data_IF_837239016702
#
_entry.id   IF_837239016702
#
_cell.length_a   1.000
_cell.length_b   1.000
_cell.length_c   1.000
_cell.angle_alpha   90.00
_cell.angle_beta   90.00
_cell.angle_gamma   90.00
#
_symmetry.space_group_name_H-M   'P 1'
#
loop_
_entity.id
_entity.type
_entity.pdbx_description
1 polymer ?
#
# COMPACT_ATOMS: atom_id res chain seq x y z
N UNK A 1 20.97 9.98 48.93
CA UNK A 1 19.36 9.67 48.52
C UNK A 1 18.54 10.57 48.93
N UNK A 2 17.78 11.57 48.27
CA UNK A 2 16.80 12.49 48.48
C UNK A 2 15.25 11.94 48.63
N UNK A 3 14.21 11.82 49.57
CA UNK A 3 12.99 10.70 50.04
C UNK A 3 12.88 10.85 48.79
N UNK A 4 12.44 9.54 48.41
CA UNK A 4 11.57 8.38 47.20
C UNK A 4 11.04 9.02 46.19
N UNK A 5 11.77 9.16 44.88
CA UNK A 5 10.83 9.05 43.92
C UNK A 5 9.85 7.64 44.12
N UNK A 6 8.67 7.51 44.52
CA UNK A 6 8.19 6.53 44.15
C UNK A 6 8.60 5.35 43.02
N UNK A 7 9.03 4.24 42.61
CA UNK A 7 8.88 3.25 41.93
C UNK A 7 7.50 4.03 40.41
N UNK A 8 6.74 4.12 40.74
CA UNK A 8 6.32 4.58 39.63
C UNK A 8 6.19 6.21 38.86
N UNK A 9 7.11 6.56 39.92
CA UNK A 9 7.22 8.17 38.93
C UNK A 9 8.79 7.63 38.21
N UNK A 10 9.57 6.89 39.13
CA UNK A 10 10.78 6.62 38.16
C UNK A 10 10.40 5.68 36.65
N UNK A 11 9.21 5.28 36.65
CA UNK A 11 8.66 4.31 35.84
C UNK A 11 7.67 5.53 34.75
N UNK A 12 7.26 6.57 35.31
CA UNK A 12 6.44 7.69 34.33
C UNK A 12 7.67 8.59 33.44
N UNK A 13 8.52 8.90 34.16
CA UNK A 13 10.06 9.37 33.79
C UNK A 13 10.52 8.78 32.67
N UNK A 14 11.06 7.39 32.94
CA UNK A 14 11.80 6.40 32.04
C UNK A 14 10.62 6.23 31.06
N UNK A 15 9.23 6.46 31.12
CA UNK A 15 8.18 6.20 29.69
C UNK A 15 8.21 7.51 29.15
N UNK A 16 8.23 8.49 29.88
CA UNK A 16 8.18 9.67 28.80
C UNK A 16 9.64 9.82 28.40
N UNK A 17 10.78 9.64 28.80
CA UNK A 17 11.95 9.62 28.28
C UNK A 17 11.75 8.44 26.82
N UNK A 18 11.67 7.73 26.52
CA UNK A 18 11.36 6.62 25.69
C UNK A 18 9.92 6.98 24.47
N UNK A 19 9.13 7.65 24.78
CA UNK A 19 8.07 8.43 24.41
C UNK A 19 8.87 9.78 23.31
N UNK A 20 9.44 10.37 24.05
CA UNK A 20 10.08 11.81 23.23
C UNK A 20 11.45 11.15 22.51
N UNK A 21 11.94 9.69 22.86
CA UNK A 21 13.01 9.08 21.84
C UNK A 21 12.15 8.92 20.49
N UNK A 22 11.08 8.38 20.47
CA UNK A 22 10.44 7.27 19.92
C UNK A 22 9.73 8.87 18.70
N UNK A 23 9.23 9.98 19.40
CA UNK A 23 8.86 11.15 18.72
C UNK A 23 10.22 11.31 17.89
N UNK A 24 11.00 11.89 18.28
CA UNK A 24 12.55 12.06 17.14
C UNK A 24 12.82 11.40 16.60
N UNK A 25 12.58 9.61 16.54
CA UNK A 25 12.92 9.33 15.50
C UNK A 25 11.80 9.48 14.44
N UNK A 26 10.75 9.39 14.69
CA UNK A 26 9.84 9.45 14.00
C UNK A 26 9.45 10.85 13.07
N UNK A 27 9.84 11.94 13.56
CA UNK A 27 10.73 12.93 13.24
C UNK A 27 11.20 13.19 11.93
N UNK A 28 12.52 12.48 12.46
CA UNK A 28 13.93 12.13 11.64
C UNK A 28 13.23 11.60 10.05
N UNK A 29 12.21 10.07 10.51
CA UNK A 29 11.82 9.22 9.30
C UNK A 29 10.65 10.49 8.45
N UNK A 30 9.93 10.86 9.03
CA UNK A 30 9.20 12.22 8.09
C UNK A 30 9.91 12.48 7.51
N UNK A 31 11.09 13.41 8.02
CA UNK A 31 12.00 14.57 7.16
C UNK A 31 12.39 13.68 5.54
N UNK A 32 12.92 12.32 6.42
CA UNK A 32 13.71 11.79 5.37
C UNK A 32 12.84 11.62 4.25
N UNK A 33 11.73 10.91 4.54
CA UNK A 33 10.85 10.55 3.65
C UNK A 33 10.09 11.57 2.62
N UNK A 34 9.91 12.80 3.68
CA UNK A 34 9.61 14.58 2.52
C UNK A 34 11.19 14.50 1.92
N UNK A 35 12.55 14.58 1.99
CA UNK A 35 13.37 14.89 1.49
C UNK A 35 13.53 13.59 0.01
N UNK A 36 13.71 12.21 0.36
CA UNK A 36 13.21 11.77 -0.88
C UNK A 36 11.93 11.64 -1.72
N UNK A 37 11.58 12.63 -1.69
CA UNK A 37 9.97 13.05 -2.30
C UNK A 37 10.43 13.71 -3.11
N UNK A 38 10.67 15.08 -2.46
CA UNK A 38 11.52 15.82 -3.18
C UNK A 38 12.59 15.84 -4.39
N UNK A 39 13.23 14.59 -4.28
CA UNK A 39 13.83 14.18 -5.48
C UNK A 39 13.45 13.39 -6.38
N UNK A 40 12.56 12.82 -6.10
CA UNK A 40 11.04 12.03 -6.77
C UNK A 40 10.85 12.58 -7.88
N UNK A 41 10.04 13.94 -7.55
CA UNK A 41 9.58 15.19 -8.17
C UNK A 41 10.43 15.92 -9.35
N UNK A 42 12.09 15.50 -8.89
CA UNK A 42 12.85 16.50 -9.71
C UNK A 42 13.58 15.18 -10.85
N UNK A 43 13.37 13.69 -10.28
CA UNK A 43 13.65 12.90 -11.32
C UNK A 43 12.78 12.84 -12.39
N UNK A 44 11.61 13.00 -12.26
CA UNK A 44 10.82 12.52 -13.29
C UNK A 44 9.99 11.28 -13.44
N UNK A 45 10.81 10.24 -12.37
CA UNK A 45 9.92 9.03 -12.14
C UNK A 45 8.64 9.02 -12.03
N UNK A 46 7.45 8.06 -12.80
CA UNK A 46 6.26 8.16 -12.74
C UNK A 46 6.05 7.45 -11.26
N UNK A 47 4.96 7.33 -10.18
CA UNK A 47 4.78 6.67 -9.22
C UNK A 47 3.75 5.43 -9.27
N UNK A 48 3.57 4.49 -9.67
CA UNK A 48 2.63 3.82 -9.06
C UNK A 48 2.19 3.05 -7.64
N UNK A 49 1.35 3.43 -6.93
CA UNK A 49 1.07 3.35 -5.77
C UNK A 49 -0.26 2.09 -5.63
N UNK A 50 0.28 0.71 -5.00
CA UNK A 50 -0.66 -0.66 -4.47
C UNK A 50 -1.60 0.05 -3.48
N UNK A 51 -3.02 -0.24 -4.05
CA UNK A 51 -4.13 0.54 -3.01
C UNK A 51 -4.79 -0.98 -3.02
N UNK A 52 -5.91 -1.08 -1.61
CA UNK A 52 -6.55 -2.39 -1.81
C UNK A 52 -6.80 -2.99 -0.59
N UNK A 53 -7.66 -3.70 0.24
CA UNK A 53 -8.58 -4.12 1.57
C UNK A 53 -7.52 -5.51 1.68
N UNK A 54 -7.33 -4.97 3.13
CA UNK A 54 -5.94 -6.08 3.47
C UNK A 54 -5.70 -7.18 2.99
N UNK A 55 -4.92 -7.86 2.84
CA UNK A 55 -4.88 -9.31 2.25
C UNK A 55 -5.00 -9.55 1.03
N UNK A 56 -5.24 -8.51 0.38
CA UNK A 56 -5.43 -8.69 -1.43
C UNK A 56 -4.32 -9.03 -2.11
N UNK A 57 -3.19 -9.06 -1.43
CA UNK A 57 -2.15 -9.38 -1.99
C UNK A 57 -1.10 -8.46 -2.75
N UNK A 58 -1.58 -7.35 -2.05
CA UNK A 58 0.20 -6.10 -2.62
C UNK A 58 1.02 -6.29 -2.62
N UNK A 59 1.65 -6.89 -0.93
CA UNK A 59 3.23 -6.99 -1.11
C UNK A 59 3.40 -7.84 -1.94
N UNK A 60 2.75 -9.56 -2.05
CA UNK A 60 2.82 -10.21 -2.87
C UNK A 60 3.44 -9.67 -4.50
N UNK A 61 2.17 -9.20 -5.05
CA UNK A 61 2.38 -8.29 -6.17
C UNK A 61 3.58 -7.15 -6.49
N UNK A 62 4.08 -6.94 -5.50
CA UNK A 62 4.83 -5.76 -5.07
C UNK A 62 6.24 -6.27 -5.59
N UNK A 63 5.73 -7.45 -4.50
CA UNK A 63 7.42 -8.50 -4.58
C UNK A 63 7.48 -8.93 -6.31
N UNK A 64 6.40 -9.24 -6.89
CA UNK A 64 6.69 -9.81 -8.22
C UNK A 64 6.71 -8.93 -9.01
N UNK A 65 6.92 -7.88 -9.04
CA UNK A 65 7.11 -6.83 -9.88
C UNK A 65 8.10 -5.73 -9.69
N UNK A 66 8.85 -6.18 -8.41
CA UNK A 66 9.93 -5.66 -8.49
C UNK A 66 11.37 -6.49 -8.10
N UNK A 67 11.30 -7.59 -8.31
CA UNK A 67 11.71 -9.01 -8.44
C UNK A 67 12.81 -9.32 -6.84
N UNK A 68 12.24 -8.63 -5.95
CA UNK A 68 12.40 -8.41 -4.61
C UNK A 68 11.54 -9.66 -3.67
N UNK A 69 12.10 -10.27 -2.62
CA UNK A 69 11.49 -10.52 -1.40
C UNK A 69 11.56 -10.21 -0.20
N UNK A 70 10.20 -9.10 -0.02
CA UNK A 70 9.76 -8.66 0.94
C UNK A 70 8.87 -9.82 1.61
N UNK A 71 8.97 -9.68 3.35
CA UNK A 71 7.69 -10.48 3.67
C UNK A 71 6.36 -10.36 3.56
N UNK A 72 5.94 -11.10 2.48
CA UNK A 72 4.53 -11.07 2.65
C UNK A 72 4.12 -12.26 3.63
N UNK A 73 3.17 -11.58 4.59
CA UNK A 73 2.13 -12.38 5.27
C UNK A 73 0.70 -12.46 5.27
N UNK A 74 -0.03 -13.55 5.29
CA UNK A 74 -1.27 -13.69 5.48
C UNK A 74 -2.46 -13.44 6.55
N UNK A 75 -1.48 -12.11 6.45
CA UNK A 75 -2.48 -11.36 7.92
C UNK A 75 -2.57 -9.88 7.68
N UNK A 76 -3.52 -9.51 8.44
CA UNK A 76 -3.74 -7.73 8.47
C UNK A 76 -3.03 -7.29 8.78
N UNK A 77 -2.51 -6.18 8.48
CA UNK A 77 -1.25 -4.83 8.07
C UNK A 77 0.09 -5.46 8.10
N UNK A 78 0.37 -6.69 7.33
CA UNK A 78 1.62 -7.30 6.86
C UNK A 78 2.93 -5.92 6.56
N UNK A 79 2.07 -4.81 5.80
CA UNK A 79 3.19 -4.15 5.71
C UNK A 79 2.36 -3.08 6.25
N UNK A 80 3.25 -2.09 7.34
CA UNK A 80 3.07 -1.02 8.25
C UNK A 80 2.97 -0.05 8.04
N UNK A 81 4.66 0.45 7.11
CA UNK A 81 5.07 1.41 6.56
C UNK A 81 5.53 0.81 4.96
N UNK A 82 4.99 1.88 4.19
CA UNK A 82 5.16 2.12 2.73
C UNK A 82 6.64 2.22 2.45
N UNK A 83 6.56 1.03 1.16
CA UNK A 83 8.27 0.88 0.99
C UNK A 83 8.28 1.21 -0.81
N UNK A 84 8.42 2.24 -1.13
CA UNK A 84 8.77 2.08 -2.52
C UNK A 84 10.58 1.51 -3.04
N UNK A 85 9.99 0.95 -4.25
CA UNK A 85 11.22 0.26 -5.26
C UNK A 85 10.98 0.54 -6.55
N UNK A 86 12.20 1.14 -7.17
CA UNK A 86 12.59 1.44 -8.46
C UNK A 86 12.79 -0.19 -9.45
N UNK A 87 11.69 0.40 -10.46
CA UNK A 87 11.71 -1.28 -11.44
C UNK A 87 11.70 -0.79 -12.88
N UNK A 88 12.85 -1.04 -13.60
CA UNK A 88 12.94 -0.25 -15.39
C UNK A 88 12.13 -1.52 -15.78
N UNK A 89 11.39 -0.46 -16.03
CA UNK A 89 10.70 -1.15 -17.32
C UNK A 89 11.22 -1.25 -19.09
N UNK A 90 10.92 -2.18 -19.99
CA UNK A 90 12.12 -1.84 -20.73
C UNK A 90 11.19 -0.73 -21.77
N UNK A 91 9.99 -0.74 -21.92
CA UNK A 91 9.07 0.01 -22.68
C UNK A 91 8.82 1.63 -22.52
N UNK A 92 8.41 1.53 -20.83
CA UNK A 92 8.48 2.74 -20.29
C UNK A 92 9.02 3.62 -19.30
N UNK A 93 10.66 3.01 -18.79
CA UNK A 93 11.77 3.72 -18.27
C UNK A 93 11.27 3.05 -16.59
N UNK A 94 12.09 4.02 -16.23
CA UNK A 94 12.07 3.50 -14.35
C UNK A 94 10.54 3.95 -13.82
N UNK A 95 10.37 2.83 -13.49
CA UNK A 95 8.70 3.21 -12.68
C UNK A 95 9.48 3.00 -10.89
N UNK A 96 8.61 3.63 -9.84
CA UNK A 96 8.43 3.37 -9.20
C UNK A 96 7.24 2.94 -8.64
N UNK A 97 7.42 1.74 -7.81
CA UNK A 97 6.07 1.10 -7.38
C UNK A 97 6.28 0.93 -5.43
N UNK A 98 5.11 1.56 -5.22
CA UNK A 98 4.85 1.60 -3.59
C UNK A 98 3.78 0.68 -3.09
N UNK A 99 4.21 -0.11 -2.41
CA UNK A 99 3.63 -1.14 -1.15
C UNK A 99 3.01 -0.25 -0.35
N UNK A 100 2.10 -0.20 -0.04
CA UNK A 100 1.14 0.69 1.04
C UNK A 100 0.44 -0.43 2.02
N UNK A 101 -0.12 0.22 3.05
CA UNK A 101 -0.83 -0.39 4.24
C UNK A 101 -1.99 -0.79 3.88
N UNK A 102 -2.81 -2.02 3.55
CA UNK A 102 -3.94 -2.23 3.64
C UNK A 102 -5.16 -2.07 3.83
N UNK A 103 -6.04 -1.15 3.65
CA UNK A 103 -7.03 -0.95 4.02
C UNK A 103 -8.14 -1.99 4.69
N UNK A 104 -8.50 -1.58 5.78
CA UNK A 104 -9.74 -2.09 6.48
C UNK A 104 -10.96 -1.40 6.89
N UNK A 105 -12.31 -2.18 6.52
CA UNK A 105 -13.38 -1.84 7.13
C UNK A 105 -13.14 -0.92 8.44
N UNK A 106 -14.04 0.44 8.94
CA UNK A 106 -13.60 1.08 10.30
C UNK A 106 -11.82 0.79 10.57
N UNK A 107 -11.35 1.70 9.80
CA UNK A 107 -9.92 2.16 10.37
C UNK A 107 -9.89 2.58 11.59
N UNK A 108 -9.62 2.84 12.89
CA UNK A 108 -9.66 3.22 14.53
C UNK A 108 -9.38 5.10 14.21
N UNK A 109 -9.55 5.47 14.48
CA UNK A 109 -9.44 7.17 14.45
C UNK A 109 -8.07 7.07 14.87
N UNK A 110 -7.26 6.67 15.95
CA UNK A 110 -5.85 6.59 16.49
C UNK A 110 -5.09 5.86 15.48
N UNK A 111 -5.14 5.39 14.52
CA UNK A 111 -4.18 5.16 13.58
C UNK A 111 -4.12 5.98 12.46
N UNK A 112 -4.96 6.80 12.36
CA UNK A 112 -5.08 8.11 11.31
C UNK A 112 -4.02 9.10 11.21
N UNK A 113 -3.57 8.63 12.25
CA UNK A 113 -1.87 9.89 12.40
C UNK A 113 -0.94 9.10 11.86
N UNK A 114 -0.69 7.46 11.91
CA UNK A 114 0.01 6.75 11.52
C UNK A 114 0.02 6.66 10.18
N UNK A 115 -1.02 6.86 9.46
CA UNK A 115 -1.66 6.39 8.05
C UNK A 115 -1.38 7.68 7.37
N UNK A 116 -1.19 8.64 8.10
CA UNK A 116 -0.94 10.23 7.49
C UNK A 116 0.20 10.26 6.62
N UNK A 117 1.53 9.64 6.46
CA UNK A 117 2.49 9.14 5.86
C UNK A 117 2.61 8.65 4.17
N UNK A 118 1.41 7.86 4.76
CA UNK A 118 1.00 6.64 3.53
C UNK A 118 0.35 7.35 2.97
N UNK A 119 -0.84 7.81 3.42
CA UNK A 119 -1.57 9.23 2.89
C UNK A 119 -1.06 10.09 1.52
N UNK A 120 0.16 10.18 2.07
CA UNK A 120 0.85 11.65 1.60
C UNK A 120 1.33 11.38 0.64
N UNK A 121 2.23 9.72 0.40
CA UNK A 121 2.61 8.64 -0.72
C UNK A 121 1.65 8.30 -1.46
N UNK A 122 0.05 8.17 -1.40
CA UNK A 122 -0.55 8.22 -2.21
C UNK A 122 -0.90 9.21 -3.10
N UNK A 123 -1.06 10.71 -2.29
CA UNK A 123 -1.09 12.13 -3.02
C UNK A 123 -0.40 12.57 -3.97
N UNK A 124 1.03 11.77 -3.92
CA UNK A 124 1.50 12.02 -4.53
C UNK A 124 2.30 10.50 -5.90
N UNK A 125 1.16 10.07 -6.00
CA UNK A 125 1.01 8.78 -7.14
C UNK A 125 0.85 9.39 -8.48
N UNK A 126 1.37 8.77 -9.71
CA UNK A 126 0.62 9.45 -10.67
C UNK A 126 -0.20 8.09 -11.26
N UNK A 127 -0.63 6.81 -10.48
CA UNK A 127 -1.48 6.40 -10.42
C UNK A 127 -1.62 5.36 -9.26
N UNK A 128 -2.72 4.81 -9.52
CA UNK A 128 -3.54 3.88 -8.30
C UNK A 128 -3.26 2.49 -8.36
N UNK A 129 -2.92 1.23 -8.48
CA UNK A 129 -3.12 0.02 -8.90
C UNK A 129 -3.87 -0.71 -7.62
N UNK A 130 -5.24 -0.73 -7.88
CA UNK A 130 -6.13 -1.16 -6.81
C UNK A 130 -6.01 -2.88 -7.28
N UNK A 131 -5.54 -3.39 -5.83
CA UNK A 131 -5.40 -4.71 -5.98
C UNK A 131 -6.77 -5.28 -5.33
N UNK A 132 -7.42 -6.14 -6.06
CA UNK A 132 -8.79 -6.88 -5.71
C UNK A 132 -8.70 -8.31 -5.23
N UNK A 133 -8.77 -8.79 -4.45
CA UNK A 133 -8.71 -10.36 -4.32
C UNK A 133 -9.90 -11.07 -4.74
N UNK A 134 -9.91 -11.55 -6.04
CA UNK A 134 -11.42 -12.12 -6.59
C UNK A 134 -11.26 -13.05 -6.12
N UNK A 135 -11.09 -14.17 -4.90
CA UNK A 135 -10.79 -15.38 -4.68
C UNK A 135 -12.01 -14.96 -3.51
N UNK A 136 -12.20 -13.95 -2.75
CA UNK A 136 -13.16 -13.77 -1.85
C UNK A 136 -14.17 -13.36 -2.10
N UNK A 137 -15.49 -13.72 -1.57
CA UNK A 137 -16.33 -13.63 -1.81
C UNK A 137 -17.19 -12.89 -1.55
N UNK A 138 -16.69 -11.64 -0.82
CA UNK A 138 -17.20 -10.31 -0.47
C UNK A 138 -16.13 -9.38 -1.72
N UNK A 139 -15.56 -9.09 -2.49
CA UNK A 139 -14.36 -8.93 -3.14
C UNK A 139 -15.45 -7.48 -3.30
N UNK A 140 -16.54 -7.59 -4.06
CA UNK A 140 -17.46 -6.37 -4.33
C UNK A 140 -17.04 -5.69 -3.75
N UNK A 141 -17.41 -6.02 -2.44
CA UNK A 141 -18.34 -5.21 -0.84
C UNK A 141 -16.88 -4.30 -0.70
N UNK A 142 -15.23 -5.26 -0.64
CA UNK A 142 -14.29 -4.96 -0.27
C UNK A 142 -13.74 -3.84 -1.31
N UNK A 143 -14.24 -3.92 -2.54
CA UNK A 143 -13.99 -3.55 -3.86
C UNK A 143 -13.99 -1.56 -3.67
N UNK A 144 -16.02 -1.80 -3.74
CA UNK A 144 -16.47 -0.26 -3.17
C UNK A 144 -16.23 0.31 -1.55
N UNK A 145 -16.04 -0.28 -0.84
CA UNK A 145 -14.83 0.06 0.04
C UNK A 145 -14.10 0.93 0.31
N UNK A 146 -12.59 0.50 -1.09
CA UNK A 146 -11.69 1.15 -1.12
C UNK A 146 -11.61 2.11 -2.11
N UNK A 147 -12.79 2.37 -2.82
CA UNK A 147 -12.88 3.26 -3.68
C UNK A 147 -13.72 4.47 -2.96
N UNK A 148 -14.45 3.81 -2.16
CA UNK A 148 -15.25 5.31 -1.01
C UNK A 148 -14.26 5.83 -0.44
N UNK A 149 -13.36 5.27 0.28
CA UNK A 149 -12.52 5.81 1.00
C UNK A 149 -11.25 6.50 -0.11
N UNK A 150 -10.85 6.28 -0.90
CA UNK A 150 -10.43 6.70 -2.22
C UNK A 150 -10.84 8.46 -2.24
N UNK A 151 -12.12 8.53 -2.15
CA UNK A 151 -13.13 9.38 -1.94
C UNK A 151 -13.14 10.27 -1.14
N UNK A 152 -13.45 9.43 0.00
CA UNK A 152 -13.27 10.12 0.92
C UNK A 152 -11.83 12.03 1.43
N UNK A 153 -10.81 10.43 1.27
CA UNK A 153 -9.42 11.19 0.72
C UNK A 153 -9.36 12.46 -0.16
N UNK A 154 -10.19 12.23 -0.94
CA UNK A 154 -10.08 13.45 -2.24
C UNK A 154 -8.77 13.06 -3.17
N UNK A 155 -8.80 11.20 -3.13
CA UNK A 155 -7.84 11.11 -4.18
C UNK A 155 -8.14 10.35 -5.39
N UNK A 156 -9.59 10.61 -5.42
CA UNK A 156 -10.43 10.29 -6.62
C UNK A 156 -10.60 11.03 -8.63
N UNK A 157 -8.87 11.74 -8.31
CA UNK A 157 -8.35 12.48 -9.37
C UNK A 157 -7.19 11.76 -10.07
N UNK A 158 -6.93 11.03 -9.15
CA UNK A 158 -5.48 9.98 -10.04
C UNK A 158 -6.21 8.74 -10.55
N UNK A 159 -5.83 8.61 -11.74
CA UNK A 159 -6.40 7.08 -12.54
C UNK A 159 -5.87 6.33 -11.83
N UNK A 160 -7.02 4.89 -11.72
CA UNK A 160 -7.01 4.14 -10.94
C UNK A 160 -7.13 2.75 -12.01
N UNK A 161 -6.09 2.05 -12.04
CA UNK A 161 -5.81 0.57 -12.58
C UNK A 161 -5.93 -0.62 -11.78
N UNK A 162 -7.72 -1.22 -11.83
CA UNK A 162 -7.90 -2.60 -11.09
C UNK A 162 -7.42 -3.53 -11.42
N UNK A 163 -6.63 -4.35 -10.44
CA UNK A 163 -6.05 -5.79 -10.36
C UNK A 163 -6.48 -6.62 -9.77
N UNK A 164 -7.41 -7.41 -10.55
CA UNK A 164 -8.24 -8.70 -10.36
C UNK A 164 -6.92 -9.79 -10.21
N UNK A 165 -6.58 -9.70 -8.36
CA UNK A 165 -5.29 -10.50 -7.94
C UNK A 165 -6.14 -12.06 -7.82
N UNK A 166 -5.01 -12.98 -7.48
CA UNK A 166 -5.21 -14.58 -6.89
C UNK A 166 -6.42 -15.25 -8.24
N UNK A 167 -5.74 -15.25 -9.15
CA UNK A 167 -6.89 -15.44 -10.22
C UNK A 167 -6.20 -17.44 -10.62
N UNK A 168 -5.54 -17.72 -9.87
CA UNK A 168 -5.33 -18.93 -9.37
C UNK A 168 -6.00 -19.31 -8.15
N UNK A 169 -7.08 -18.85 -7.05
CA UNK A 169 -7.64 -19.71 -6.37
C UNK A 169 -9.20 -19.30 -6.61
N UNK A 170 -9.36 -18.35 -7.67
CA UNK A 170 -10.08 -18.17 -8.02
C UNK A 170 -10.84 -19.63 -8.84
N UNK A 171 -12.23 -20.11 -8.42
CA UNK A 171 -12.10 -21.79 -8.62
C UNK A 171 -12.51 -21.07 -10.53
N UNK A 172 -13.24 -22.12 -10.81
CA UNK A 172 -13.82 -22.23 -12.41
C UNK A 172 -15.02 -21.60 -12.65
N UNK A 173 -15.71 -20.59 -11.52
CA UNK A 173 -16.30 -19.92 -11.87
C UNK A 173 -16.10 -18.51 -12.83
N UNK A 174 -16.64 -18.57 -14.21
CA UNK A 174 -15.69 -17.89 -15.11
C UNK A 174 -15.92 -16.32 -14.73
N UNK A 175 -15.17 -15.90 -14.28
CA UNK A 175 -15.01 -14.62 -13.40
C UNK A 175 -15.07 -13.16 -14.80
N UNK A 176 -14.87 -14.00 -16.04
CA UNK A 176 -15.18 -13.32 -17.00
C UNK A 176 -16.08 -13.01 -17.99
N UNK A 177 -17.19 -13.86 -17.45
CA UNK A 177 -18.55 -14.23 -17.32
C UNK A 177 -19.59 -13.49 -16.00
N UNK A 178 -18.93 -13.24 -14.56
CA UNK A 178 -19.76 -12.47 -13.98
C UNK A 178 -19.93 -10.64 -13.86
N UNK A 179 -18.59 -10.43 -14.17
CA UNK A 179 -18.37 -9.12 -14.42
C UNK A 179 -17.72 -8.47 -16.02
N UNK A 180 -18.73 -8.16 -16.74
CA UNK A 180 -18.17 -7.54 -17.82
C UNK A 180 -16.36 -6.62 -17.59
N UNK A 181 -15.20 -6.98 -18.12
CA UNK A 181 -14.24 -6.43 -18.05
C UNK A 181 -14.31 -5.13 -18.00
N UNK A 182 -14.35 -3.80 -17.01
CA UNK A 182 -14.14 -2.80 -17.04
C UNK A 182 -13.34 -2.77 -18.10
N UNK A 183 -13.99 -1.78 -19.23
CA UNK A 183 -11.98 -1.64 -20.01
C UNK A 183 -10.88 -1.21 -19.25
N UNK A 184 -9.93 -1.88 -18.91
CA UNK A 184 -9.16 -1.62 -18.33
C UNK A 184 -8.44 -2.53 -17.08
N UNK A 185 -9.51 -3.47 -16.59
CA UNK A 185 -9.34 -4.31 -15.43
C UNK A 185 -7.98 -5.47 -16.22
N UNK A 186 -7.21 -5.79 -15.33
CA UNK A 186 -6.30 -6.45 -15.30
C UNK A 186 -6.18 -7.98 -14.40
N UNK A 187 -5.82 -9.06 -15.26
CA UNK A 187 -5.88 -10.47 -14.42
C UNK A 187 -4.86 -11.15 -13.85
N UNK A 188 -4.25 -10.93 -12.62
CA UNK A 188 -3.02 -11.73 -12.15
C UNK A 188 -3.01 -12.61 -10.95
N UNK A 189 -1.88 -13.75 -11.51
CA UNK A 189 -1.64 -14.76 -10.00
C UNK A 189 -0.61 -13.78 -9.61
N UNK A 190 -0.29 -12.94 -8.43
CA UNK A 190 0.97 -12.32 -7.94
C UNK A 190 1.99 -13.32 -7.02
N UNK A 191 0.89 -14.62 -6.93
CA UNK A 191 1.78 -15.48 -6.38
C UNK A 191 2.41 -16.68 -7.70
N UNK A 192 1.58 -16.79 -8.86
CA UNK A 192 2.44 -17.74 -9.56
C UNK A 192 3.09 -16.62 -10.47
N UNK A 193 3.22 -15.26 -10.59
CA UNK A 193 3.85 -14.54 -11.81
C UNK A 193 3.14 -14.50 -12.76
N UNK A 194 1.78 -14.69 -12.84
CA UNK A 194 0.58 -14.88 -14.32
C UNK A 194 0.08 -13.67 -14.18
N UNK A 195 0.02 -13.20 -15.53
CA UNK A 195 -0.83 -11.63 -16.06
C UNK A 195 0.20 -10.44 -15.62
N UNK A 196 1.47 -10.37 -15.61
CA UNK A 196 2.24 -9.37 -14.66
C UNK A 196 3.20 -8.58 -15.93
N UNK A 197 2.76 -9.72 -17.43
CA UNK A 197 3.35 -8.65 -18.67
C UNK A 197 2.04 -7.89 -18.91
N UNK A 198 1.21 -8.64 -19.11
CA UNK A 198 -0.64 -7.31 -19.18
C UNK A 198 -0.57 -6.10 -18.16
N UNK A 199 -0.11 -6.34 -17.05
CA UNK A 199 -0.48 -5.43 -15.78
C UNK A 199 0.77 -4.28 -16.13
N UNK A 200 1.60 -5.06 -16.55
CA UNK A 200 3.06 -3.88 -16.71
C UNK A 200 2.53 -2.59 -18.18
N UNK A 201 2.31 -3.46 -19.03
CA UNK A 201 1.81 -2.57 -20.55
C UNK A 201 0.27 -2.28 -19.91
N UNK A 202 -0.39 -2.47 -19.33
CA UNK A 202 -1.78 -1.44 -18.69
C UNK A 202 -1.04 -0.62 -17.81
N UNK A 203 -0.18 -0.29 -17.24
CA UNK A 203 0.51 1.06 -17.01
C UNK A 203 1.01 1.47 -17.57
N UNK A 204 1.38 1.42 -18.82
CA UNK A 204 1.47 2.64 -20.17
C UNK A 204 0.56 3.30 -20.18
#
# INVERSE_FOLDING_TARGET
RGPGETQLETDRRLVGQRIKTIKKRLDKTHKQKEVNRYSRKKSRNKLAALVGYTNAGKTTLFNALTENSQYAADKPFATLDSVTRKNAIPALGPILFSDTVGFISNLPTQLVESFKATLDELRSADLLVHVVDISDEDFRFKTDQVIDLLSDLNLSHIPILRVNNKSDKAGIIDYRNLSKPEAGDVWVSAENREGLEELIHSIN
#
